data_IF_621243196693
#
_entry.id   IF_621243196693
#
_cell.length_a   1.000
_cell.length_b   1.000
_cell.length_c   1.000
_cell.angle_alpha   90.00
_cell.angle_beta   90.00
_cell.angle_gamma   90.00
#
_symmetry.space_group_name_H-M   'P 1'
#
loop_
_entity.id
_entity.type
_entity.pdbx_description
1 polymer ?
#
# COMPACT_ATOMS: atom_id res chain seq x y z
N UNK A 1 19.97 -3.61 26.37
CA UNK A 1 18.92 -2.58 26.84
C UNK A 1 17.30 -3.02 27.00
N UNK A 2 16.99 -2.21 28.30
CA UNK A 2 15.84 -2.82 28.69
C UNK A 2 14.56 -1.36 28.38
N UNK A 3 13.09 -1.49 28.67
CA UNK A 3 12.54 -0.85 28.20
C UNK A 3 11.24 -1.58 28.33
N UNK A 4 10.15 -0.39 28.67
CA UNK A 4 8.44 -1.61 29.00
C UNK A 4 8.27 -1.78 27.36
N UNK A 5 7.34 -3.21 27.38
CA UNK A 5 6.72 -3.60 26.21
C UNK A 5 5.57 -2.26 25.91
N UNK A 6 5.62 -2.07 24.57
CA UNK A 6 4.53 -0.98 23.85
C UNK A 6 3.14 -1.65 24.20
N UNK A 7 2.21 -1.55 25.07
CA UNK A 7 1.01 -2.06 25.43
C UNK A 7 -0.09 -1.17 24.58
N UNK A 8 0.26 -0.36 24.23
CA UNK A 8 -0.51 0.75 23.46
C UNK A 8 -1.73 0.52 22.80
N UNK A 9 -2.76 0.24 23.07
CA UNK A 9 -4.07 -0.02 22.06
C UNK A 9 -4.59 0.61 20.72
N UNK A 10 -4.93 -0.43 19.74
CA UNK A 10 -5.30 0.84 18.85
C UNK A 10 -6.56 0.87 18.80
N UNK A 11 -6.97 2.42 18.69
CA UNK A 11 -8.31 2.48 18.74
C UNK A 11 -8.69 3.33 17.52
N UNK A 12 -10.31 3.70 17.63
CA UNK A 12 -11.00 4.75 16.99
C UNK A 12 -10.37 6.63 17.40
N UNK A 13 -10.17 6.61 18.90
CA UNK A 13 -9.87 7.74 19.07
C UNK A 13 -8.71 8.64 18.34
N UNK A 14 -7.60 7.36 17.70
CA UNK A 14 -6.83 7.82 17.21
C UNK A 14 -6.64 8.05 15.92
N UNK A 15 -8.22 8.31 15.40
CA UNK A 15 -9.21 8.47 14.05
C UNK A 15 -9.48 9.95 14.09
N UNK A 16 -9.87 10.59 15.29
CA UNK A 16 -10.50 11.86 15.66
C UNK A 16 -9.92 13.18 15.66
N UNK A 17 -8.41 13.76 15.58
CA UNK A 17 -7.86 14.50 15.46
C UNK A 17 -7.60 14.55 13.54
N UNK A 18 -8.84 15.04 13.19
CA UNK A 18 -8.88 15.65 11.92
C UNK A 18 -8.34 16.57 11.45
N UNK A 19 -7.11 16.34 10.61
CA UNK A 19 -6.31 17.94 10.00
C UNK A 19 -6.29 18.54 9.00
N UNK A 20 -7.10 17.61 7.44
CA UNK A 20 -7.69 18.22 6.25
C UNK A 20 -8.99 19.11 6.29
N UNK A 21 -9.59 19.26 5.15
CA UNK A 21 -10.64 20.15 4.81
C UNK A 21 -11.50 19.23 4.94
N UNK A 22 -11.12 17.91 3.94
CA UNK A 22 -11.96 16.62 4.34
C UNK A 22 -12.03 16.06 5.69
N UNK A 23 -13.50 16.03 6.52
CA UNK A 23 -13.46 15.38 7.61
C UNK A 23 -14.43 14.55 8.20
N UNK A 24 -14.01 13.71 6.91
CA UNK A 24 -15.18 12.89 6.88
C UNK A 24 -14.23 11.02 6.59
N UNK A 25 -14.19 10.69 7.55
CA UNK A 25 -13.72 9.09 7.42
C UNK A 25 -14.91 7.85 7.43
N UNK A 26 -15.43 7.58 6.92
CA UNK A 26 -16.62 6.31 6.96
C UNK A 26 -15.84 5.06 7.31
N UNK A 27 -16.90 4.33 7.80
CA UNK A 27 -16.76 3.22 8.78
C UNK A 27 -15.71 2.33 8.52
N UNK A 28 -15.81 1.60 6.68
CA UNK A 28 -14.96 0.98 6.18
C UNK A 28 -13.26 1.33 6.06
N UNK A 29 -13.29 2.88 5.75
CA UNK A 29 -12.07 3.20 5.60
C UNK A 29 -11.27 3.53 7.11
N UNK A 30 -12.15 3.66 8.23
CA UNK A 30 -12.23 3.57 9.71
C UNK A 30 -10.94 2.00 10.12
N UNK A 31 -12.12 1.01 9.62
CA UNK A 31 -11.51 -0.15 9.72
C UNK A 31 -9.89 -0.27 9.24
N UNK A 32 -10.38 -0.04 8.48
CA UNK A 32 -9.17 -0.25 7.33
C UNK A 32 -7.53 0.59 8.08
N UNK A 33 -7.94 1.80 8.59
CA UNK A 33 -6.94 2.52 9.24
C UNK A 33 -6.35 1.60 10.20
N UNK A 34 -7.59 1.26 11.44
CA UNK A 34 -7.23 0.46 12.31
C UNK A 34 -6.10 -1.11 11.82
N UNK A 35 -6.46 -1.56 11.33
CA UNK A 35 -5.96 -2.65 10.46
C UNK A 35 -4.50 -2.11 10.20
N UNK A 36 -4.50 -1.29 9.41
CA UNK A 36 -3.12 -0.86 9.03
C UNK A 36 -1.98 -0.20 10.16
N UNK A 37 -3.18 0.34 11.25
CA UNK A 37 -1.99 0.71 12.65
C UNK A 37 -1.65 -0.04 13.51
N UNK A 38 -2.94 -1.62 13.63
CA UNK A 38 -2.13 -2.58 14.17
C UNK A 38 -0.89 -2.85 13.14
N UNK A 39 -1.13 -3.37 11.99
CA UNK A 39 -0.15 -4.05 10.99
C UNK A 39 1.42 -3.19 11.81
N UNK A 40 1.73 -1.88 11.48
CA UNK A 40 2.47 -1.20 11.93
C UNK A 40 3.00 -1.18 13.26
N UNK A 41 2.27 -1.63 14.23
CA UNK A 41 2.96 -1.60 15.48
C UNK A 41 3.65 -2.39 15.56
N UNK A 42 3.29 -3.83 14.79
CA UNK A 42 4.27 -5.35 14.47
C UNK A 42 5.05 -5.44 13.31
N UNK A 43 5.19 -4.35 12.66
CA UNK A 43 5.87 -4.19 11.43
C UNK A 43 7.73 -3.75 11.74
N UNK A 44 8.78 -4.26 11.58
CA UNK A 44 9.94 -3.62 11.72
C UNK A 44 10.13 -2.57 11.01
N UNK A 45 10.46 -1.60 11.66
CA UNK A 45 10.54 -0.19 11.37
C UNK A 45 11.64 0.22 10.56
N UNK A 46 11.62 1.39 9.54
CA UNK A 46 10.57 2.44 9.93
C UNK A 46 9.68 1.68 8.52
N UNK A 47 8.12 1.55 9.08
CA UNK A 47 6.56 0.80 8.08
C UNK A 47 5.57 1.97 7.75
N UNK A 48 5.17 1.57 6.48
CA UNK A 48 4.26 2.19 6.47
C UNK A 48 3.10 1.16 5.23
N UNK A 49 2.04 1.72 5.47
CA UNK A 49 0.63 0.19 4.99
C UNK A 49 -0.07 1.03 4.46
N UNK A 50 -0.80 0.24 3.51
CA UNK A 50 -2.03 0.16 2.63
C UNK A 50 -2.74 -0.47 3.01
N UNK A 51 -4.18 -0.29 3.23
CA UNK A 51 -5.10 -1.29 3.73
C UNK A 51 -6.79 -1.24 2.99
N UNK A 52 -7.31 -1.62 2.42
CA UNK A 52 -8.39 -1.72 2.01
C UNK A 52 -9.27 -3.04 1.78
N UNK A 53 -10.34 -3.03 2.17
CA UNK A 53 -11.35 -4.12 2.34
C UNK A 53 -11.21 -5.19 3.48
N UNK A 54 -10.69 -4.74 4.28
CA UNK A 54 -10.37 -5.04 5.93
C UNK A 54 -9.29 -6.02 5.75
N UNK A 55 -8.31 -6.02 5.07
CA UNK A 55 -7.12 -6.48 4.45
C UNK A 55 -5.85 -4.88 4.57
N UNK A 56 -4.76 -5.75 4.71
CA UNK A 56 -3.24 -5.15 4.17
C UNK A 56 -3.01 -5.64 2.30
N UNK A 57 -3.21 -4.65 1.74
CA UNK A 57 -2.68 -5.03 0.39
C UNK A 57 -1.76 -4.29 0.13
N UNK A 58 -0.59 -3.81 0.64
CA UNK A 58 0.52 -3.13 0.78
C UNK A 58 1.14 -2.84 1.94
N UNK A 59 2.43 -3.25 2.03
CA UNK A 59 3.50 -3.18 3.50
C UNK A 59 4.70 -2.79 3.14
N UNK A 60 5.07 -1.95 3.58
CA UNK A 60 6.79 -1.68 3.73
C UNK A 60 7.24 -1.81 5.05
N UNK A 61 8.85 -2.54 5.02
CA UNK A 61 8.95 -2.85 6.46
C UNK A 61 10.57 -2.36 6.30
N UNK A 62 11.53 -2.28 7.45
CA UNK A 62 12.76 -2.53 7.84
C UNK A 62 12.95 -1.30 6.82
N UNK A 63 12.36 -0.17 6.31
CA UNK A 63 13.25 0.88 5.12
C UNK A 63 14.22 1.70 6.17
N UNK A 64 14.70 2.29 5.76
CA UNK A 64 15.50 3.58 6.46
C UNK A 64 15.14 5.07 5.62
N UNK A 65 14.64 5.29 4.47
CA UNK A 65 13.82 6.83 4.00
C UNK A 65 11.88 6.34 3.84
N UNK A 66 11.37 7.54 4.59
CA UNK A 66 10.15 7.39 4.15
C UNK A 66 9.70 7.14 3.43
N UNK A 67 9.99 7.85 2.36
CA UNK A 67 9.45 7.80 1.06
C UNK A 67 9.88 6.88 0.36
N UNK A 68 10.86 6.08 0.58
CA UNK A 68 11.33 4.84 0.02
C UNK A 68 10.14 3.43 0.57
N UNK A 69 10.10 3.49 1.76
CA UNK A 69 8.86 3.04 2.22
C UNK A 69 7.41 3.19 1.78
N UNK A 70 7.27 4.36 1.47
CA UNK A 70 6.06 4.59 0.96
C UNK A 70 6.04 3.84 -0.56
N UNK A 71 7.12 4.23 -0.91
CA UNK A 71 7.09 3.54 -2.52
C UNK A 71 7.15 2.43 -2.88
N UNK A 72 7.70 1.69 -1.87
CA UNK A 72 8.00 -0.10 -1.92
C UNK A 72 6.21 -0.80 -1.89
N UNK A 73 5.52 0.15 -0.20
CA UNK A 73 4.39 -0.13 0.03
C UNK A 73 3.67 -0.12 -1.01
N UNK A 74 3.60 0.87 -1.85
CA UNK A 74 2.55 1.21 -2.98
C UNK A 74 2.42 0.43 -3.70
N UNK A 75 3.95 -0.21 -3.98
CA UNK A 75 4.23 -0.70 -5.12
C UNK A 75 3.61 -2.33 -4.84
N UNK A 76 3.53 -2.35 -3.46
CA UNK A 76 2.81 -4.11 -3.70
C UNK A 76 1.38 -4.10 -3.87
N UNK A 77 0.73 -2.18 -3.33
CA UNK A 77 -0.81 -2.89 -3.50
C UNK A 77 -1.47 -2.37 -4.77
N UNK A 78 -0.04 -1.75 -6.16
CA UNK A 78 -0.44 -1.34 -7.27
C UNK A 78 -0.32 -3.00 -8.02
N UNK A 79 0.74 -3.79 -7.59
CA UNK A 79 0.78 -4.99 -7.86
C UNK A 79 -0.42 -5.99 -7.36
N UNK A 80 -0.85 -5.90 -6.37
CA UNK A 80 -2.20 -6.19 -6.01
C UNK A 80 -3.31 -6.04 -6.54
N UNK A 81 -3.76 -5.08 -6.78
CA UNK A 81 -4.42 -4.52 -7.82
C UNK A 81 -4.36 -4.99 -8.92
N UNK A 82 -3.78 -4.96 -10.05
CA UNK A 82 -3.14 -5.42 -10.70
C UNK A 82 -3.48 -6.94 -11.17
N UNK A 83 -3.27 -7.77 -10.19
CA UNK A 83 -3.38 -9.03 -9.81
C UNK A 83 -5.43 -9.84 -10.27
N UNK A 84 -6.11 -8.64 -9.84
CA UNK A 84 -7.36 -8.69 -10.10
C UNK A 84 -7.86 -8.12 -11.21
N UNK A 85 -7.04 -7.81 -12.60
CA UNK A 85 -7.12 -7.34 -14.00
C UNK A 85 -7.97 -8.84 -14.77
N UNK A 86 -8.82 -8.75 -15.28
CA UNK A 86 -9.71 -9.70 -15.83
C UNK A 86 -8.68 -10.96 -16.73
N UNK A 87 -7.75 -10.17 -17.43
CA UNK A 87 -7.27 -10.91 -17.96
C UNK A 87 -6.47 -12.31 -17.28
N UNK A 88 -5.79 -11.80 -16.04
CA UNK A 88 -5.41 -12.74 -15.14
C UNK A 88 -6.23 -13.87 -14.83
N UNK A 89 -7.86 -14.01 -14.65
CA UNK A 89 -8.32 -14.85 -14.60
C UNK A 89 -9.11 -15.52 -16.00
N UNK A 90 -8.33 -15.46 -16.84
CA UNK A 90 -8.44 -15.74 -18.36
C UNK A 90 -7.31 -16.22 -18.56
N UNK A 91 -6.24 -16.25 -18.18
CA UNK A 91 -4.93 -16.96 -18.27
C UNK A 91 -5.22 -18.55 -18.73
N UNK A 92 -4.72 -18.81 -19.49
CA UNK A 92 -4.32 -20.64 -19.99
C UNK A 92 -3.24 -21.07 -19.78
N UNK A 93 -3.54 -21.79 -18.39
CA UNK A 93 -2.18 -22.57 -17.66
C UNK A 93 -2.22 -23.80 -18.08
N UNK A 94 -0.90 -24.43 -18.03
CA UNK A 94 -0.37 -25.90 -18.50
C UNK A 94 -1.58 -26.78 -17.58
N UNK A 95 -1.53 -27.58 -17.95
CA UNK A 95 -2.20 -29.06 -17.40
C UNK A 95 -1.00 -29.55 -16.28
N UNK A 96 -1.87 -29.99 -14.72
CA UNK A 96 -1.14 -30.39 -13.81
C UNK A 96 0.09 -28.95 -13.10
N UNK A 97 -0.37 -27.65 -13.60
CA UNK A 97 0.57 -26.36 -12.87
C UNK A 97 -0.07 -26.33 -11.08
N UNK A 98 0.84 -26.26 -10.66
CA UNK A 98 0.43 -25.82 -9.27
C UNK A 98 0.00 -24.68 -8.64
N UNK A 99 -0.33 -24.47 -7.44
CA UNK A 99 -1.26 -22.92 -7.25
C UNK A 99 -0.06 -22.13 -6.74
N UNK A 100 1.36 -22.62 -6.63
CA UNK A 100 2.45 -21.53 -6.15
C UNK A 100 2.99 -21.12 -7.27
N UNK A 101 3.26 -22.50 -8.40
CA UNK A 101 3.43 -21.71 -10.28
C UNK A 101 2.72 -21.10 -10.78
N UNK A 102 1.34 -21.38 -10.41
CA UNK A 102 0.41 -20.23 -10.59
C UNK A 102 0.37 -18.87 -10.60
N UNK A 103 0.93 -18.68 -9.04
CA UNK A 103 0.83 -17.33 -8.11
C UNK A 103 2.19 -16.90 -9.02
N UNK A 104 3.19 -17.16 -9.20
CA UNK A 104 4.66 -17.20 -9.16
C UNK A 104 4.25 -16.67 -11.14
N UNK A 105 3.99 -16.76 -11.75
CA UNK A 105 3.45 -16.92 -13.25
C UNK A 105 2.42 -15.79 -13.04
N UNK A 106 1.99 -15.16 -12.40
CA UNK A 106 0.59 -14.13 -12.55
C UNK A 106 1.76 -12.77 -12.11
N UNK A 107 2.85 -13.03 -10.99
CA UNK A 107 3.79 -12.11 -10.55
C UNK A 107 4.71 -11.59 -10.91
N UNK A 108 5.05 -12.94 -12.25
CA UNK A 108 5.70 -12.79 -13.51
C UNK A 108 5.38 -12.06 -14.81
N UNK A 109 3.80 -12.35 -14.74
CA UNK A 109 3.02 -11.55 -15.75
C UNK A 109 3.77 -9.87 -15.53
N UNK A 110 3.33 -9.33 -14.26
CA UNK A 110 3.41 -7.85 -13.64
C UNK A 110 4.91 -7.68 -13.73
N UNK A 111 5.92 -8.43 -13.49
CA UNK A 111 7.14 -8.37 -14.01
C UNK A 111 7.44 -7.71 -15.56
N UNK A 112 8.27 -6.58 -15.10
CA UNK A 112 8.66 -6.07 -16.49
C UNK A 112 10.55 -6.26 -16.63
N UNK A 113 10.62 -6.78 -15.71
CA UNK A 113 12.34 -6.84 -16.07
C UNK A 113 12.96 -8.47 -15.92
N UNK A 114 13.26 -9.04 -17.28
CA UNK A 114 13.36 -10.56 -17.68
C UNK A 114 14.59 -11.01 -18.06
N UNK A 115 15.34 -11.65 -17.17
CA UNK A 115 16.05 -12.30 -19.10
C UNK A 115 16.01 -13.35 -19.59
N UNK A 116 16.30 -13.08 -20.77
CA UNK A 116 15.80 -14.05 -21.89
C UNK A 116 15.58 -15.53 -21.22
N UNK A 117 15.81 -15.73 -20.45
CA UNK A 117 16.37 -17.63 -19.36
C UNK A 117 15.04 -17.25 -18.85
N UNK A 118 15.11 -16.43 -18.09
CA UNK A 118 13.47 -16.16 -17.31
C UNK A 118 12.02 -16.05 -17.92
N UNK A 119 12.21 -15.68 -19.20
CA UNK A 119 11.30 -15.00 -19.83
C UNK A 119 10.72 -16.63 -20.54
N UNK A 120 12.07 -17.22 -21.19
CA UNK A 120 11.92 -18.97 -21.53
C UNK A 120 11.00 -19.51 -20.74
N UNK A 121 11.67 -19.56 -19.27
CA UNK A 121 11.03 -20.41 -18.67
C UNK A 121 9.59 -19.84 -18.11
N UNK A 122 9.28 -18.53 -17.71
CA UNK A 122 8.17 -17.85 -17.47
C UNK A 122 6.90 -18.44 -18.38
N UNK A 123 7.15 -18.53 -19.97
CA UNK A 123 6.19 -19.20 -21.12
C UNK A 123 5.78 -20.19 -20.89
N UNK A 124 6.70 -20.98 -20.37
CA UNK A 124 6.21 -22.58 -20.40
C UNK A 124 5.25 -22.70 -19.02
N UNK A 125 4.81 -22.38 -18.33
CA UNK A 125 3.52 -21.93 -17.40
C UNK A 125 2.13 -22.20 -18.65
N UNK A 126 2.02 -21.62 -19.50
CA UNK A 126 1.06 -21.16 -20.40
C UNK A 126 0.81 -22.36 -21.26
N UNK A 127 -0.58 -22.66 -22.24
CA UNK A 127 -0.73 -22.94 -23.34
C UNK A 127 -0.84 -22.15 -24.36
N UNK A 128 -1.03 -21.07 -23.86
CA UNK A 128 -1.20 -19.72 -25.17
C UNK A 128 -0.44 -18.53 -23.83
N UNK A 129 0.31 -17.96 -24.08
CA UNK A 129 0.90 -16.88 -23.59
C UNK A 129 0.37 -15.90 -23.38
N UNK A 130 0.27 -15.16 -22.38
CA UNK A 130 -1.09 -13.84 -22.35
C UNK A 130 -0.28 -12.69 -22.95
N UNK A 131 -1.13 -12.08 -23.28
CA UNK A 131 -0.10 -10.27 -23.77
C UNK A 131 -0.10 -10.00 -22.42
N UNK A 132 1.38 -8.97 -22.26
CA UNK A 132 1.15 -8.12 -21.58
C UNK A 132 0.72 -6.98 -21.44
N UNK A 133 0.59 -6.45 -20.23
CA UNK A 133 -0.18 -5.01 -20.04
C UNK A 133 0.75 -4.01 -20.54
N UNK A 134 0.72 -3.42 -21.51
CA UNK A 134 1.35 -1.88 -21.80
C UNK A 134 0.87 -0.65 -20.47
N UNK A 135 2.20 -0.29 -20.07
CA UNK A 135 2.34 0.68 -19.20
C UNK A 135 1.23 1.68 -19.16
N UNK A 136 0.48 2.13 -20.00
CA UNK A 136 -0.73 2.96 -20.20
C UNK A 136 -2.09 1.84 -20.04
N UNK A 137 -2.20 0.93 -20.41
CA UNK A 137 -3.22 -0.43 -19.61
C UNK A 137 -3.03 -0.20 -18.41
N UNK A 138 -1.36 -0.31 -18.03
CA UNK A 138 -1.42 -0.44 -16.31
C UNK A 138 -1.83 0.34 -15.37
N UNK A 139 -1.95 1.70 -15.81
CA UNK A 139 -1.98 2.70 -15.37
C UNK A 139 -3.40 3.65 -15.38
N UNK A 140 -4.48 2.69 -16.32
CA UNK A 140 -5.69 2.67 -16.55
C UNK A 140 -6.24 2.04 -15.74
N UNK A 141 -5.67 0.56 -15.27
CA UNK A 141 -6.49 -0.22 -14.39
C UNK A 141 -6.10 0.51 -12.37
N UNK A 142 -5.15 0.89 -12.42
CA UNK A 142 -4.80 1.45 -11.48
C UNK A 142 -5.50 2.70 -11.22
N UNK A 143 -6.06 3.35 -11.71
CA UNK A 143 -6.94 4.45 -11.57
C UNK A 143 -8.43 4.01 -11.38
N UNK A 144 -8.91 3.15 -11.39
CA UNK A 144 -9.72 2.19 -10.61
C UNK A 144 -9.85 2.03 -9.32
N UNK A 145 -8.49 1.72 -8.70
CA UNK A 145 -8.25 1.78 -7.42
C UNK A 145 -8.19 2.93 -6.33
N UNK A 146 -9.33 2.72 -5.55
CA UNK A 146 -9.92 3.64 -4.44
C UNK A 146 -10.34 3.47 -3.35
N UNK A 147 -10.55 4.43 -2.62
CA UNK A 147 -10.74 4.22 -0.88
C UNK A 147 -9.94 3.71 -0.04
N UNK A 148 -8.93 3.46 -0.80
CA UNK A 148 -7.42 3.12 0.07
C UNK A 148 -7.28 3.59 1.27
N UNK A 149 -6.92 2.92 2.31
CA UNK A 149 -6.33 3.41 3.82
C UNK A 149 -4.52 3.54 4.06
N UNK A 150 -4.04 5.00 3.96
CA UNK A 150 -2.75 4.64 4.51
C UNK A 150 -2.36 4.95 5.69
N UNK A 151 -1.24 4.18 6.06
CA UNK A 151 -0.72 4.27 7.39
C UNK A 151 0.63 4.32 7.50
N UNK A 152 1.13 5.25 8.04
CA UNK A 152 2.36 5.75 8.65
C UNK A 152 2.76 5.24 10.31
N UNK A 153 3.71 4.67 10.88
CA UNK A 153 4.73 4.27 11.90
C UNK A 153 5.23 5.84 12.73
N UNK A 154 5.81 6.66 12.36
CA UNK A 154 5.74 8.37 12.23
C UNK A 154 5.25 8.94 11.60
N UNK A 155 5.75 10.35 11.77
CA UNK A 155 5.60 11.40 10.88
C UNK A 155 5.71 11.36 9.67
N UNK A 156 5.32 12.14 8.26
CA UNK A 156 5.41 11.96 6.87
C UNK A 156 6.29 13.70 6.96
N UNK A 157 7.45 13.44 6.51
CA UNK A 157 8.56 14.72 6.41
C UNK A 157 8.29 15.31 5.42
N UNK A 158 7.50 15.05 4.07
CA UNK A 158 7.68 15.73 2.87
C UNK A 158 6.03 14.82 2.17
N UNK A 159 5.63 16.07 1.19
CA UNK A 159 4.18 15.70 0.51
C UNK A 159 4.43 15.16 -0.83
N UNK A 160 5.76 14.76 -1.15
CA UNK A 160 6.21 12.94 -2.08
C UNK A 160 5.36 12.39 -1.24
N UNK A 161 5.35 11.38 0.19
CA UNK A 161 4.52 10.63 -0.11
C UNK A 161 3.02 10.43 -0.15
N UNK A 162 2.71 11.76 0.24
CA UNK A 162 1.04 11.72 -0.37
C UNK A 162 0.91 11.66 -1.97
N UNK A 163 1.80 12.43 -2.45
CA UNK A 163 1.68 12.35 -3.75
C UNK A 163 1.53 10.83 -4.24
N UNK A 164 2.56 9.75 -3.74
CA UNK A 164 2.75 8.66 -4.13
C UNK A 164 1.60 7.73 -3.59
N UNK A 165 1.23 7.98 -2.02
CA UNK A 165 -0.10 7.64 -2.19
C UNK A 165 -1.30 7.77 -2.75
N UNK A 166 -1.43 8.89 -3.09
CA UNK A 166 -2.19 9.34 -3.92
C UNK A 166 -2.48 8.82 -5.42
N UNK A 167 -1.05 7.89 -5.53
CA UNK A 167 -1.69 7.07 -6.98
C UNK A 167 -1.84 5.56 -7.04
N UNK A 168 -2.06 4.92 -5.79
CA UNK A 168 -2.55 4.23 -5.64
C UNK A 168 -3.95 4.09 -4.49
N UNK A 169 -4.31 5.23 -5.07
CA UNK A 169 -6.09 5.21 -4.41
C UNK A 169 -6.43 5.64 -3.35
N UNK A 170 -5.26 6.19 -2.78
CA UNK A 170 -5.48 6.76 -1.60
C UNK A 170 -6.42 8.01 -1.38
N UNK A 171 -7.19 7.39 -0.48
CA UNK A 171 -7.98 8.50 0.42
C UNK A 171 -8.52 8.89 1.39
N UNK A 172 -7.83 8.15 2.47
CA UNK A 172 -7.35 8.22 4.16
C UNK A 172 -6.75 7.92 4.54
N UNK A 173 -5.83 8.77 5.57
CA UNK A 173 -4.48 8.78 5.85
C UNK A 173 -4.52 8.68 7.06
N UNK A 174 -3.74 8.23 7.98
CA UNK A 174 -3.15 8.61 9.44
C UNK A 174 -1.73 8.63 9.60
N UNK A 175 -1.04 9.77 10.62
CA UNK A 175 -0.02 9.90 10.82
C UNK A 175 0.40 9.93 11.96
N UNK A 176 1.10 9.88 12.45
CA UNK A 176 1.75 11.12 14.17
C UNK A 176 1.38 11.98 14.33
N UNK A 177 1.36 13.04 13.17
CA UNK A 177 2.22 14.63 13.10
C UNK A 177 3.16 14.84 14.11
N UNK A 178 3.65 16.27 13.80
CA UNK A 178 4.37 16.80 14.89
C UNK A 178 5.53 16.98 13.90
N UNK A 179 5.25 16.85 12.33
CA UNK A 179 6.82 17.46 11.77
C UNK A 179 6.81 19.08 11.50
N UNK A 180 8.29 18.98 11.64
CA UNK A 180 8.25 20.97 11.01
C UNK A 180 7.42 20.87 9.69
N UNK A 181 6.87 20.34 8.90
CA UNK A 181 6.27 20.46 7.64
C UNK A 181 4.67 19.77 7.07
N UNK A 182 4.29 20.22 8.47
CA UNK A 182 3.08 19.11 8.46
C UNK A 182 1.76 20.44 7.64
N UNK A 183 2.40 21.70 7.82
CA UNK A 183 1.10 22.20 6.98
C UNK A 183 1.56 21.54 5.15
N UNK A 184 2.90 21.26 4.79
CA UNK A 184 3.12 20.74 3.45
C UNK A 184 2.34 19.61 2.71
N UNK A 185 2.28 18.75 4.20
CA UNK A 185 1.28 16.77 3.82
C UNK A 185 -0.16 17.52 4.13
N UNK A 186 -0.44 18.34 4.95
CA UNK A 186 -2.17 18.47 4.90
C UNK A 186 -2.49 19.31 3.78
N UNK A 187 -1.85 20.02 3.27
CA UNK A 187 -1.58 21.04 1.62
C UNK A 187 -2.17 19.70 0.73
N UNK A 188 -0.64 19.04 0.88
CA UNK A 188 -1.00 18.33 -0.40
C UNK A 188 -2.52 16.85 -0.14
N UNK A 189 -2.58 16.57 1.24
CA UNK A 189 -3.67 16.39 1.14
C UNK A 189 -4.86 16.46 0.72
N UNK A 190 -5.15 17.73 1.24
CA UNK A 190 -6.62 18.46 0.83
C UNK A 190 -6.34 19.02 -1.10
N UNK A 191 -5.21 19.17 -1.26
CA UNK A 191 -4.95 19.19 -2.86
C UNK A 191 -5.48 17.88 -3.84
N UNK A 192 -5.68 16.23 -3.06
CA UNK A 192 -6.21 15.47 -3.44
C UNK A 192 -7.59 14.83 -2.82
N UNK A 193 -7.71 15.93 -1.76
CA UNK A 193 -9.06 15.52 -1.71
C UNK A 193 -9.34 14.34 -0.54
N UNK A 194 -8.04 14.02 0.05
CA UNK A 194 -8.15 12.68 1.11
C UNK A 194 -8.61 13.58 2.35
N UNK A 195 -9.05 12.74 3.24
CA UNK A 195 -9.07 13.05 4.93
C UNK A 195 -7.80 12.57 6.02
N UNK A 196 -6.96 13.06 6.45
CA UNK A 196 -6.05 12.93 7.41
C UNK A 196 -6.37 13.15 8.60
N UNK A 197 -6.29 12.34 9.25
CA UNK A 197 -6.17 11.85 10.86
C UNK A 197 -4.64 12.28 11.34
N UNK A 198 -4.39 12.61 13.13
CA UNK A 198 -2.93 12.84 13.59
C UNK A 198 -3.15 11.52 14.23
N UNK A 199 -2.43 10.57 15.02
CA UNK A 199 -2.94 9.24 15.80
C UNK A 199 -2.08 9.99 17.16
N UNK A 200 -1.23 11.28 17.34
CA UNK A 200 -0.29 11.15 18.12
C UNK A 200 1.18 10.23 18.57
N UNK A 201 0.59 8.88 18.14
CA UNK A 201 1.04 8.10 18.56
C UNK A 201 2.29 7.30 17.63
N UNK A 202 3.74 7.29 18.02
CA UNK A 202 4.56 6.48 16.89
C UNK A 202 4.49 4.88 17.07
N UNK A 203 4.60 4.13 16.14
CA UNK A 203 4.71 2.81 16.69
C UNK A 203 6.08 1.91 15.79
N UNK A 204 7.06 2.28 16.36
CA UNK A 204 8.17 1.94 16.01
C UNK A 204 8.36 0.23 17.08
N UNK A 205 8.90 -0.30 16.04
CA UNK A 205 9.78 -1.62 16.14
C UNK A 205 10.64 -2.21 15.26
N UNK A 206 11.76 -2.90 16.26
CA UNK A 206 13.08 -3.31 15.87
C UNK A 206 12.98 -4.24 16.94
#
# INVERSE_FOLDING_TARGET
MEQERNNLQISEEMLTNLVTTNQQIPENAVRDLLIALITLKYTQSNSVCFALDGQTIGIGAGQQSRIHCTRLAAGKADNWWLRQHPLVSQMDFRAGISRAEINNAIDGWLNEDYTNAEEKQWRMNFNVVPDRLTQKEKQLWLQGLQGVSFASDAFLPFRDNIDRAARSGVQYLVQTGNSLRDDQVIGAANEYGMAMAYSEVRLFHH
#
